data_IF_760102822752
#
_entry.id   IF_760102822752
#
_cell.length_a   1.000
_cell.length_b   1.000
_cell.length_c   1.000
_cell.angle_alpha   90.00
_cell.angle_beta   90.00
_cell.angle_gamma   90.00
#
_symmetry.space_group_name_H-M   'P 1'
#
loop_
_entity.id
_entity.type
_entity.pdbx_description
1 polymer ?
#
# COMPACT_ATOMS: atom_id res chain seq x y z
N UNK A 1 -1.03 5.12 -51.70
CA UNK A 1 -1.26 4.00 -51.30
C UNK A 1 -1.15 4.89 -49.56
N UNK A 2 -2.49 5.36 -49.17
CA UNK A 2 -2.16 5.61 -47.75
C UNK A 2 -1.91 4.81 -46.37
N UNK A 3 -1.20 4.99 -46.16
CA UNK A 3 -1.08 3.68 -45.08
C UNK A 3 -2.02 4.29 -43.91
N UNK A 4 -3.35 3.78 -43.21
CA UNK A 4 -3.50 4.40 -42.18
C UNK A 4 -3.46 4.88 -41.06
N UNK A 5 -3.21 6.10 -40.73
CA UNK A 5 -2.86 6.77 -39.51
C UNK A 5 -3.55 5.83 -38.30
N UNK A 6 -2.80 5.08 -37.61
CA UNK A 6 -3.50 4.41 -36.19
C UNK A 6 -3.42 5.65 -35.30
N UNK A 7 -5.09 6.13 -35.03
CA UNK A 7 -4.80 7.01 -33.88
C UNK A 7 -3.96 6.82 -32.62
N UNK A 8 -2.77 7.59 -31.92
CA UNK A 8 -1.95 7.19 -31.56
C UNK A 8 -2.75 6.73 -29.85
N UNK A 9 -2.39 5.39 -29.44
CA UNK A 9 -2.70 4.99 -28.95
C UNK A 9 -2.54 6.00 -27.50
N UNK A 10 -3.82 6.18 -26.60
CA UNK A 10 -3.52 6.67 -25.91
C UNK A 10 -3.18 6.38 -24.26
N UNK A 11 -2.27 6.76 -24.31
CA UNK A 11 -1.10 6.22 -23.45
C UNK A 11 -2.13 6.52 -22.09
N UNK A 12 -2.05 5.69 -21.12
CA UNK A 12 -1.98 5.55 -19.79
C UNK A 12 -2.05 5.79 -19.46
N UNK A 13 -2.79 6.81 -17.95
CA UNK A 13 -2.21 7.59 -16.88
C UNK A 13 -1.69 7.50 -15.91
N UNK A 14 -0.63 7.70 -16.00
CA UNK A 14 0.56 7.65 -14.41
C UNK A 14 -0.02 8.37 -12.86
N UNK A 15 0.18 7.29 -12.23
CA UNK A 15 -0.38 7.76 -11.00
C UNK A 15 0.27 7.44 -10.10
N UNK A 16 1.36 8.62 -9.50
CA UNK A 16 2.68 7.90 -8.41
C UNK A 16 1.56 7.84 -6.62
N UNK A 17 2.09 6.83 -6.02
CA UNK A 17 1.40 6.33 -4.91
C UNK A 17 2.32 5.82 -3.94
N UNK A 18 2.32 6.08 -2.60
CA UNK A 18 3.39 5.65 -1.57
C UNK A 18 2.01 5.08 -0.52
N UNK A 19 2.88 3.70 -0.74
CA UNK A 19 2.01 2.88 0.06
C UNK A 19 2.80 2.66 1.82
N UNK A 20 1.67 2.70 3.13
CA UNK A 20 2.46 2.82 3.98
C UNK A 20 1.70 1.22 4.54
N UNK A 21 3.18 0.30 4.98
CA UNK A 21 2.69 -0.49 6.07
C UNK A 21 2.82 -0.13 7.48
N UNK A 22 1.94 0.06 7.79
CA UNK A 22 1.54 0.59 9.08
C UNK A 22 1.67 -0.44 10.56
N UNK A 23 2.42 -0.63 11.03
CA UNK A 23 2.27 -1.88 12.03
C UNK A 23 2.54 -1.16 13.56
N UNK A 24 1.55 -1.62 14.07
CA UNK A 24 1.39 -1.74 16.21
C UNK A 24 1.07 -2.74 16.53
N UNK A 25 1.75 -3.17 17.70
CA UNK A 25 1.65 -4.43 18.43
C UNK A 25 1.74 -5.79 17.51
N UNK A 26 2.65 -5.85 16.59
CA UNK A 26 2.15 -6.89 15.54
C UNK A 26 1.64 -6.98 14.82
N UNK A 27 0.78 -5.89 14.54
CA UNK A 27 -0.62 -5.62 13.77
C UNK A 27 -0.34 -4.79 12.60
N UNK A 28 -1.05 -4.99 11.38
CA UNK A 28 -0.79 -4.15 10.37
C UNK A 28 -2.36 -3.24 9.87
N UNK A 29 -2.08 -2.24 9.40
CA UNK A 29 -3.36 -1.32 9.08
C UNK A 29 -3.62 -1.36 8.16
N UNK A 30 -5.04 -1.50 7.35
CA UNK A 30 -5.49 -1.62 6.20
C UNK A 30 -6.82 -0.19 6.50
N UNK A 31 -7.06 -0.09 5.21
CA UNK A 31 -8.09 0.77 4.76
C UNK A 31 -9.21 0.50 3.67
N UNK A 32 -10.60 0.66 3.94
CA UNK A 32 -11.38 0.56 2.56
C UNK A 32 -11.26 1.97 1.66
N UNK A 33 -11.62 1.22 0.30
CA UNK A 33 -11.23 2.56 -0.60
C UNK A 33 -12.68 2.84 -0.77
N UNK A 34 -12.77 3.82 -1.59
CA UNK A 34 -14.17 4.28 -1.63
C UNK A 34 -14.91 3.29 -2.31
N UNK A 35 -16.53 3.74 -2.21
CA UNK A 35 -17.43 2.44 -2.63
C UNK A 35 -17.28 2.71 -4.08
N UNK A 36 -17.17 4.16 -4.71
CA UNK A 36 -17.00 4.16 -6.17
C UNK A 36 -15.60 4.35 -6.84
N UNK A 37 -15.61 3.91 -7.77
CA UNK A 37 -14.01 4.15 -8.99
C UNK A 37 -12.98 3.18 -8.83
N UNK A 38 -11.89 3.30 -8.84
CA UNK A 38 -11.33 1.83 -9.62
C UNK A 38 -10.77 1.06 -8.10
N UNK A 39 -11.37 0.08 -8.21
CA UNK A 39 -11.00 -1.40 -6.83
C UNK A 39 -12.46 -0.54 -5.77
N UNK A 40 -13.66 -0.37 -6.31
CA UNK A 40 -14.43 0.17 -5.01
C UNK A 40 -14.37 -0.58 -3.74
N UNK A 41 -14.84 -0.09 -2.75
CA UNK A 41 -15.20 -1.04 -1.67
C UNK A 41 -13.71 -2.08 -1.06
N UNK A 42 -13.53 -2.73 -1.87
CA UNK A 42 -11.73 -3.36 -1.53
C UNK A 42 -10.85 -2.73 -0.26
N UNK A 43 -10.46 -3.77 0.47
CA UNK A 43 -9.26 -3.52 1.74
C UNK A 43 -8.15 -2.87 0.61
N UNK A 44 -7.00 -2.04 0.92
CA UNK A 44 -5.95 -1.71 0.69
C UNK A 44 -5.38 -1.36 1.84
N UNK A 45 -3.88 -1.02 1.79
CA UNK A 45 -3.00 -0.28 2.36
C UNK A 45 -2.77 1.24 2.39
N UNK A 46 -2.91 2.03 3.65
CA UNK A 46 -2.87 3.37 3.33
C UNK A 46 -1.75 3.51 2.68
N UNK A 47 -2.43 4.66 1.76
CA UNK A 47 -1.55 5.19 0.88
C UNK A 47 -1.60 7.16 0.86
N UNK A 48 -0.48 7.38 0.39
CA UNK A 48 -0.81 9.34 0.46
C UNK A 48 -0.51 8.86 -1.20
N UNK A 49 -0.74 10.20 -1.97
CA UNK A 49 -0.56 10.92 -2.92
C UNK A 49 0.69 10.88 -3.63
N UNK A 50 1.29 10.83 -4.37
CA UNK A 50 2.61 11.31 -5.17
C UNK A 50 3.73 10.34 -4.63
N UNK A 51 4.77 10.90 -4.58
CA UNK A 51 5.82 10.53 -3.59
C UNK A 51 6.94 11.22 -2.59
N UNK A 52 6.08 11.36 -1.55
CA UNK A 52 6.19 12.49 -0.50
C UNK A 52 7.50 11.63 0.34
N UNK A 53 8.51 12.83 0.54
CA UNK A 53 9.72 12.41 1.18
C UNK A 53 9.64 11.53 2.62
N UNK A 54 10.55 10.95 3.08
CA UNK A 54 10.51 10.35 4.62
C UNK A 54 9.91 11.42 5.30
N UNK A 55 10.90 12.35 5.45
CA UNK A 55 10.42 13.60 6.42
C UNK A 55 8.50 13.67 6.46
N UNK A 56 8.41 13.96 5.50
CA UNK A 56 7.04 14.74 4.85
C UNK A 56 5.96 13.71 5.32
N UNK A 57 6.26 12.40 5.27
CA UNK A 57 5.34 11.17 5.56
C UNK A 57 5.52 11.56 7.21
N UNK A 58 6.58 11.15 8.06
CA UNK A 58 6.64 11.30 9.34
C UNK A 58 5.92 12.78 9.70
N UNK A 59 5.88 13.83 9.18
CA UNK A 59 4.89 14.99 9.38
C UNK A 59 3.69 14.47 9.38
N UNK A 60 2.90 14.20 8.46
CA UNK A 60 1.67 13.83 7.76
C UNK A 60 0.86 12.96 9.13
N UNK A 61 1.95 11.85 9.70
CA UNK A 61 2.03 10.57 10.50
C UNK A 61 1.55 11.79 11.97
N UNK A 62 2.33 12.24 12.25
CA UNK A 62 2.40 13.38 13.58
C UNK A 62 1.50 14.31 13.88
N UNK A 63 1.24 15.22 12.86
CA UNK A 63 0.62 16.02 12.60
C UNK A 63 -1.33 15.42 12.82
N UNK A 64 -1.58 14.04 12.30
CA UNK A 64 -2.75 13.13 12.36
C UNK A 64 -2.60 12.68 14.34
N UNK A 65 -1.45 12.86 14.90
CA UNK A 65 -1.82 12.67 16.53
C UNK A 65 -0.81 10.99 16.15
N UNK A 66 -0.35 10.57 15.39
CA UNK A 66 0.44 9.55 15.15
C UNK A 66 1.90 9.74 15.90
N UNK A 67 2.86 8.51 15.97
CA UNK A 67 4.21 8.56 16.34
C UNK A 67 4.66 7.80 15.55
N UNK A 68 5.83 8.18 15.18
CA UNK A 68 6.36 7.34 14.37
C UNK A 68 7.77 6.50 15.10
N UNK A 69 8.22 5.45 15.58
CA UNK A 69 8.98 4.66 16.19
C UNK A 69 10.23 4.58 15.00
N UNK A 70 9.89 3.93 14.02
CA UNK A 70 10.86 3.27 12.95
C UNK A 70 10.20 3.16 11.66
N UNK A 71 10.89 3.64 10.43
CA UNK A 71 10.53 3.86 9.28
C UNK A 71 11.63 2.85 8.44
N UNK A 72 10.99 2.49 7.24
CA UNK A 72 11.77 2.06 6.70
C UNK A 72 11.35 1.71 5.04
N UNK A 73 12.50 2.15 4.00
CA UNK A 73 11.95 2.26 2.45
C UNK A 73 11.54 0.99 2.20
N UNK A 74 11.15 0.53 1.24
CA UNK A 74 10.27 -0.61 0.81
C UNK A 74 11.12 -0.80 -0.67
N UNK A 75 11.29 -1.60 -1.32
CA UNK A 75 11.59 -1.50 -2.80
C UNK A 75 10.08 -0.91 -3.59
N UNK A 76 9.91 -0.08 -4.97
CA UNK A 76 9.19 0.50 -5.52
C UNK A 76 8.76 -0.84 -6.37
N UNK A 77 7.32 -0.61 -6.61
CA UNK A 77 6.80 -1.30 -7.63
C UNK A 77 5.41 -0.88 -8.54
N UNK A 78 5.10 -1.77 -9.50
CA UNK A 78 4.24 -1.18 -10.32
C UNK A 78 2.91 -2.09 -10.62
N UNK A 79 2.01 -1.32 -10.94
CA UNK A 79 0.61 -2.19 -11.28
C UNK A 79 0.32 -1.61 -12.54
N UNK A 80 -0.09 -2.47 -13.90
CA UNK A 80 -1.09 -1.95 -14.78
C UNK A 80 -2.25 -2.21 -14.69
N UNK A 81 -3.32 -1.01 -14.85
CA UNK A 81 -4.72 -1.20 -15.18
C UNK A 81 -5.08 -0.95 -16.58
N UNK A 82 -5.89 -1.50 -16.97
CA UNK A 82 -6.57 -1.10 -18.55
C UNK A 82 -6.30 0.65 -18.68
N UNK A 83 -6.41 0.98 -18.23
CA UNK A 83 -6.24 3.07 -18.13
C UNK A 83 -5.64 3.95 -17.60
N UNK A 84 -4.97 2.80 -16.39
CA UNK A 84 -4.20 3.71 -15.33
C UNK A 84 -2.80 2.50 -15.14
N UNK A 85 -1.29 3.39 -14.90
CA UNK A 85 -0.51 2.52 -14.16
C UNK A 85 -0.04 3.50 -12.94
N UNK A 86 -0.15 2.68 -11.63
CA UNK A 86 0.38 2.48 -10.40
C UNK A 86 1.68 2.89 -10.14
N UNK A 87 2.50 3.51 -10.43
CA UNK A 87 3.75 3.98 -9.74
C UNK A 87 3.75 3.91 -8.11
N UNK A 88 4.52 2.50 -7.60
CA UNK A 88 4.51 2.96 -6.28
C UNK A 88 5.77 2.58 -5.59
N UNK A 89 5.97 3.51 -4.37
CA UNK A 89 7.06 3.59 -3.38
C UNK A 89 6.20 3.19 -2.16
N UNK A 90 7.33 2.83 -1.61
CA UNK A 90 6.06 1.91 -0.06
C UNK A 90 7.35 2.21 1.29
N UNK A 91 7.10 2.33 2.34
CA UNK A 91 7.26 2.83 3.54
C UNK A 91 6.87 1.70 4.13
N UNK A 92 7.30 1.05 5.53
CA UNK A 92 7.02 0.00 6.79
C UNK A 92 7.52 0.72 7.49
N UNK A 93 6.44 1.17 8.28
CA UNK A 93 6.57 1.90 9.41
C UNK A 93 5.76 1.52 10.82
N UNK A 94 7.08 1.73 11.94
CA UNK A 94 6.20 0.93 13.54
C UNK A 94 6.17 2.56 13.88
N UNK A 95 4.83 1.95 14.68
CA UNK A 95 4.03 3.03 14.87
C UNK A 95 3.91 3.34 16.84
N UNK A 96 4.20 4.02 17.53
CA UNK A 96 4.35 4.19 18.63
C UNK A 96 2.70 4.92 19.09
N UNK A 97 2.24 5.24 18.16
CA UNK A 97 0.22 6.06 17.91
C UNK A 97 0.15 6.02 17.26
N UNK A 98 -1.14 5.58 16.95
CA UNK A 98 -1.69 5.41 15.97
C UNK A 98 -2.08 7.07 15.32
N UNK A 99 -2.28 6.96 13.92
CA UNK A 99 -2.85 8.35 13.41
C UNK A 99 -4.02 8.72 13.26
N UNK A 100 -5.14 9.41 13.73
CA UNK A 100 -6.38 9.33 13.75
C UNK A 100 -7.12 9.42 12.06
N UNK A 101 -6.25 8.88 11.26
CA UNK A 101 -6.77 8.53 10.09
C UNK A 101 -8.09 7.80 9.81
N UNK A 102 -9.20 8.06 9.22
CA UNK A 102 -10.30 7.82 9.05
C UNK A 102 -9.96 6.17 8.43
N UNK A 103 -10.68 4.95 9.08
CA UNK A 103 -11.32 4.39 8.50
C UNK A 103 -9.73 3.11 8.67
N UNK A 104 -9.20 3.12 9.01
CA UNK A 104 -7.81 2.79 10.00
C UNK A 104 -8.63 1.29 10.54
N UNK A 105 -8.10 0.05 10.25
CA UNK A 105 -8.52 -1.13 11.08
C UNK A 105 -6.71 -1.90 10.80
N UNK A 106 -6.63 -2.29 12.19
CA UNK A 106 -5.34 -3.21 12.11
C UNK A 106 -5.74 -4.69 11.85
N UNK A 107 -4.67 -5.52 11.71
CA UNK A 107 -5.35 -7.15 11.09
C UNK A 107 -3.97 -7.69 11.83
N UNK A 108 -3.83 -8.62 11.94
CA UNK A 108 -2.96 -9.95 12.58
C UNK A 108 -2.60 -10.20 10.88
N UNK A 109 -1.58 -10.21 10.78
CA UNK A 109 -0.70 -10.82 9.50
C UNK A 109 -1.12 -11.99 8.76
N UNK A 110 -1.78 -12.74 9.75
CA UNK A 110 -2.34 -13.96 9.24
C UNK A 110 -3.29 -13.83 8.86
N UNK A 111 -4.37 -13.07 9.50
CA UNK A 111 -6.01 -12.69 9.76
C UNK A 111 -6.28 -12.37 7.85
N UNK A 112 -5.07 -11.10 8.13
CA UNK A 112 -5.09 -10.34 6.73
C UNK A 112 -4.93 -11.17 5.21
N UNK A 113 -3.73 -12.10 5.65
CA UNK A 113 -3.78 -12.97 4.36
C UNK A 113 -5.27 -13.89 4.45
N UNK A 114 -5.61 -14.58 4.88
CA UNK A 114 -6.62 -15.33 5.02
C UNK A 114 -7.72 -14.53 4.43
N UNK A 115 -8.37 -13.30 5.25
CA UNK A 115 -9.75 -12.44 5.28
C UNK A 115 -9.76 -11.69 4.44
N UNK A 116 -8.58 -10.50 3.92
CA UNK A 116 -8.67 -9.47 3.57
C UNK A 116 -8.50 -9.88 2.20
N UNK A 117 -9.84 -9.91 1.45
CA UNK A 117 -9.58 -9.58 -0.24
C UNK A 117 -8.60 -8.11 -0.77
N UNK A 118 -7.49 -8.26 -0.89
CA UNK A 118 -6.73 -7.32 -1.30
C UNK A 118 -6.53 -7.45 -2.81
N UNK A 119 -6.90 -6.07 -3.75
CA UNK A 119 -6.59 -6.25 -4.84
C UNK A 119 -4.95 -6.62 -5.64
N UNK A 120 -4.96 -7.28 -6.71
CA UNK A 120 -3.53 -8.08 -6.98
C UNK A 120 -2.65 -7.11 -7.25
N UNK A 121 -3.25 -5.18 -7.01
CA UNK A 121 -1.95 -4.05 -6.90
C UNK A 121 -1.25 -4.53 -5.75
N UNK A 122 -1.50 -4.88 -4.82
CA UNK A 122 -0.35 -5.05 -3.57
C UNK A 122 0.25 -6.39 -3.76
N UNK A 123 -0.10 -7.09 -4.33
CA UNK A 123 0.43 -8.50 -4.18
C UNK A 123 1.68 -8.58 -3.75
N UNK A 124 2.65 -7.90 -4.00
CA UNK A 124 4.42 -7.75 -3.94
C UNK A 124 4.91 -7.27 -2.40
N UNK A 125 3.18 -6.94 -1.79
CA UNK A 125 3.49 -6.10 -0.10
C UNK A 125 2.88 -7.88 0.74
N UNK A 126 1.82 -8.48 0.18
CA UNK A 126 1.16 -9.97 0.57
C UNK A 126 1.94 -10.46 0.46
N UNK A 127 2.64 -11.07 -0.40
CA UNK A 127 3.63 -11.75 -0.80
C UNK A 127 5.21 -11.50 0.72
N UNK A 128 5.55 -10.01 0.68
CA UNK A 128 6.21 -9.94 1.70
C UNK A 128 5.85 -10.36 2.85
N UNK A 129 4.77 -9.56 3.29
CA UNK A 129 4.03 -10.57 4.50
C UNK A 129 3.88 -12.54 4.33
N UNK A 130 3.75 -12.86 3.61
CA UNK A 130 3.80 -14.32 3.28
C UNK A 130 5.22 -14.68 4.03
N UNK A 131 6.14 -14.53 3.37
CA UNK A 131 7.47 -14.86 3.29
C UNK A 131 7.85 -14.60 4.92
N UNK A 132 7.61 -13.09 5.79
CA UNK A 132 8.03 -13.28 6.53
C UNK A 132 7.26 -14.02 7.81
N UNK A 133 6.10 -14.53 7.58
CA UNK A 133 5.30 -16.07 8.43
C UNK A 133 5.96 -16.95 8.22
N UNK A 134 6.36 -17.34 7.36
CA UNK A 134 6.87 -18.69 6.67
C UNK A 134 8.42 -18.87 7.57
N UNK A 135 9.38 -17.82 7.46
CA UNK A 135 10.41 -17.33 8.19
C UNK A 135 10.29 -18.00 9.13
N UNK A 136 9.32 -16.95 9.73
CA UNK A 136 8.91 -16.71 11.59
C UNK A 136 8.68 -18.69 11.93
N UNK A 137 7.54 -19.19 11.22
CA UNK A 137 7.57 -20.83 11.44
C UNK A 137 8.61 -21.59 11.36
N UNK A 138 10.10 -21.52 10.78
CA UNK A 138 10.75 -22.08 10.33
C UNK A 138 11.44 -21.61 11.69
N UNK A 139 11.83 -21.15 12.27
CA UNK A 139 12.55 -20.32 13.65
C UNK A 139 11.97 -20.66 14.94
N UNK A 140 10.55 -21.25 14.71
CA UNK A 140 9.94 -22.01 15.95
C UNK A 140 9.85 -23.58 15.82
N UNK A 141 9.94 -23.77 14.49
CA UNK A 141 10.26 -25.03 14.13
C UNK A 141 11.76 -25.73 14.92
#
# INVERSE_FOLDING_TARGET
AQIPVRAPKKEKRQEQRTVLLLWRRGKIALVRRPKRGLLAGMWEFPCLLGWPEEQEIVGQIKKAGGEVGKIQKLPNSRHIFTHIIWQMAAYEIELGCMPKWEGLRFWAPEELLEQAALPSAYQQYTKLLRQRLQASEKERG
#
